data_IF_592738901711
#
_entry.id   IF_592738901711
#
_cell.length_a   1.000
_cell.length_b   1.000
_cell.length_c   1.000
_cell.angle_alpha   90.00
_cell.angle_beta   90.00
_cell.angle_gamma   90.00
#
_symmetry.space_group_name_H-M   'P 1'
#
loop_
_entity.id
_entity.type
_entity.pdbx_description
1 polymer ?
#
# COMPACT_ATOMS: atom_id res chain seq x y z
N UNK A 1 -3.74 7.31 20.49
CA UNK A 1 -4.11 5.78 19.92
C UNK A 1 -3.48 5.14 19.22
N UNK A 2 -3.36 4.06 19.02
CA UNK A 2 -2.21 3.08 18.33
C UNK A 2 -2.94 2.10 17.22
N UNK A 3 -2.42 1.83 16.26
CA UNK A 3 -2.61 0.77 15.73
C UNK A 3 -1.64 -0.11 14.53
N UNK A 4 -1.96 -0.91 14.03
CA UNK A 4 -1.04 -1.55 12.99
C UNK A 4 -1.18 -0.40 11.84
N UNK A 5 -0.32 -0.60 11.44
CA UNK A 5 0.57 0.21 10.28
C UNK A 5 0.49 -0.29 9.09
N UNK A 6 0.32 0.22 8.12
CA UNK A 6 0.23 0.13 6.36
C UNK A 6 -0.97 0.09 6.08
N UNK A 7 -1.68 -0.97 7.05
CA UNK A 7 -3.51 -1.12 6.29
C UNK A 7 -4.47 -0.08 6.03
N UNK A 8 -4.69 -0.72 4.43
CA UNK A 8 -5.36 0.47 4.31
C UNK A 8 -6.68 0.29 3.58
N UNK A 9 -7.23 1.41 4.43
CA UNK A 9 -9.09 1.79 4.06
C UNK A 9 -9.69 2.44 3.08
N UNK A 10 -10.94 2.78 2.33
CA UNK A 10 -11.54 2.88 1.44
C UNK A 10 -12.74 2.99 1.86
N UNK A 11 -13.27 4.30 1.74
CA UNK A 11 -14.97 4.59 1.85
C UNK A 11 -15.07 5.74 1.33
N UNK A 12 -16.32 6.02 1.49
CA UNK A 12 -17.66 6.96 1.07
C UNK A 12 -17.36 8.12 2.03
N UNK A 13 -16.51 9.33 1.86
CA UNK A 13 -16.27 10.49 2.69
C UNK A 13 -17.90 11.09 3.12
N UNK A 14 -18.83 11.08 2.93
CA UNK A 14 -20.04 11.78 3.11
C UNK A 14 -20.89 10.95 3.97
N UNK A 15 -20.78 9.37 3.69
CA UNK A 15 -21.97 8.50 4.27
C UNK A 15 -21.15 7.05 5.72
N UNK A 16 -19.88 7.21 5.17
CA UNK A 16 -18.89 6.60 6.05
C UNK A 16 -18.90 4.97 5.44
N UNK A 17 -19.83 4.95 4.75
CA UNK A 17 -19.75 3.48 4.07
C UNK A 17 -18.01 2.92 3.12
N UNK A 18 -17.76 1.39 4.05
CA UNK A 18 -17.16 1.15 3.68
C UNK A 18 -16.84 0.54 1.98
N UNK A 19 -15.95 0.81 0.94
CA UNK A 19 -16.44 0.17 0.12
C UNK A 19 -15.68 -1.06 -0.63
N UNK A 20 -14.61 -1.29 0.32
CA UNK A 20 -13.74 -2.78 0.44
C UNK A 20 -13.40 -3.23 1.89
N UNK A 21 -13.03 -4.47 2.10
CA UNK A 21 -12.72 -5.07 3.16
C UNK A 21 -11.10 -4.47 3.60
N UNK A 22 -10.74 -3.89 4.45
CA UNK A 22 -9.12 -3.37 5.07
C UNK A 22 -8.24 -4.37 4.55
N UNK A 23 -7.35 -4.03 3.72
CA UNK A 23 -6.03 -4.66 2.77
C UNK A 23 -5.19 -4.54 3.68
N UNK A 24 -4.94 -5.83 4.88
CA UNK A 24 -4.01 -5.72 5.73
C UNK A 24 -2.31 -5.66 5.28
N UNK A 25 -1.43 -5.11 6.27
CA UNK A 25 -0.72 -5.46 6.13
C UNK A 25 0.46 -6.09 5.04
N UNK A 26 -0.17 -7.46 5.83
CA UNK A 26 0.54 -9.07 5.82
C UNK A 26 0.45 -9.24 4.31
N UNK A 27 -0.98 -8.56 3.51
CA UNK A 27 -1.49 -8.71 2.48
C UNK A 27 -0.33 -8.82 1.05
N UNK A 28 -0.46 -10.15 0.36
CA UNK A 28 0.55 -10.44 -1.04
C UNK A 28 0.03 -10.15 -2.29
N UNK A 29 -1.50 -9.64 -2.66
CA UNK A 29 -1.91 -9.46 -3.59
C UNK A 29 -1.72 -8.64 -4.53
N UNK A 30 -0.97 -7.49 -4.13
CA UNK A 30 -0.06 -6.52 -4.80
C UNK A 30 1.41 -6.56 -5.28
N UNK A 31 2.14 -8.30 -4.81
CA UNK A 31 3.45 -8.10 -5.15
C UNK A 31 4.10 -8.38 -6.56
N UNK A 32 3.07 -8.60 -7.53
CA UNK A 32 3.10 -8.27 -8.81
C UNK A 32 3.28 -7.22 -10.00
N UNK A 33 2.62 -6.06 -8.99
CA UNK A 33 2.77 -4.70 -8.69
C UNK A 33 3.89 -4.69 -8.87
N UNK A 34 4.46 -4.98 -6.97
CA UNK A 34 5.41 -4.24 -6.90
C UNK A 34 7.08 -4.71 -7.58
N UNK A 35 6.64 -6.16 -8.12
CA UNK A 35 8.07 -6.09 -9.30
C UNK A 35 7.96 -5.60 -10.82
N UNK A 36 7.17 -5.12 -11.04
CA UNK A 36 6.58 -4.57 -12.02
C UNK A 36 7.19 -2.79 -11.76
N UNK A 37 7.09 -2.12 -10.50
CA UNK A 37 7.96 -1.19 -10.39
C UNK A 37 9.58 -1.10 -10.11
N UNK A 38 10.29 -2.55 -9.88
CA UNK A 38 11.28 -2.80 -9.99
C UNK A 38 11.61 -2.84 -11.77
N UNK A 39 10.92 -3.54 -11.95
CA UNK A 39 11.48 -3.89 -13.57
C UNK A 39 11.31 -2.65 -14.12
N UNK A 40 10.69 -1.46 -14.18
CA UNK A 40 10.55 -0.43 -14.27
C UNK A 40 12.17 0.71 -13.87
N UNK A 41 12.69 0.12 -13.00
CA UNK A 41 13.92 0.68 -12.27
C UNK A 41 13.60 1.96 -11.20
N UNK A 42 11.92 1.85 -11.08
CA UNK A 42 11.81 3.19 -9.92
C UNK A 42 12.40 2.20 -8.44
N UNK A 43 12.78 1.53 -7.86
CA UNK A 43 13.44 0.96 -6.61
C UNK A 43 14.33 2.12 -5.75
N UNK A 44 15.25 2.53 -6.83
CA UNK A 44 16.12 3.52 -6.42
C UNK A 44 15.47 4.82 -6.17
N UNK A 45 14.10 5.14 -6.72
CA UNK A 45 13.64 6.43 -6.29
C UNK A 45 12.28 6.06 -5.32
N UNK A 46 11.79 5.35 -5.04
CA UNK A 46 11.20 4.93 -4.21
C UNK A 46 12.17 4.67 -2.80
N UNK A 47 12.95 4.44 -2.86
CA UNK A 47 14.28 4.17 -1.78
C UNK A 47 14.49 5.12 -1.29
N UNK A 48 14.96 6.32 -1.92
CA UNK A 48 15.44 7.90 -2.02
C UNK A 48 14.35 8.31 -1.14
N UNK A 49 13.23 8.51 -1.65
CA UNK A 49 12.25 9.36 -1.41
C UNK A 49 10.96 9.10 -0.21
N UNK A 50 11.11 7.80 0.26
CA UNK A 50 10.24 6.53 1.28
C UNK A 50 10.97 5.98 2.20
N UNK A 51 12.51 5.92 2.32
CA UNK A 51 12.83 4.60 2.53
C UNK A 51 12.44 3.31 2.67
N UNK A 52 11.35 3.11 1.45
CA UNK A 52 10.94 1.89 1.88
C UNK A 52 12.06 0.93 0.58
N UNK A 53 11.34 -0.33 0.62
CA UNK A 53 11.99 -1.17 -0.33
C UNK A 53 11.04 -1.45 -1.13
N UNK A 54 10.95 -1.54 -2.35
CA UNK A 54 10.11 -2.40 -3.13
C UNK A 54 9.71 -3.83 -2.83
#
# INVERSE_FOLDING_TARGET
>A
ITNQRETTLLWHRATGKVLYPAIVWQDRRSSKQCQQLKDQGLDTLLQKKTGLLA
#
